data_IF_895151918849
#
_entry.id   IF_895151918849
#
_cell.length_a   1.000
_cell.length_b   1.000
_cell.length_c   1.000
_cell.angle_alpha   90.00
_cell.angle_beta   90.00
_cell.angle_gamma   90.00
#
_symmetry.space_group_name_H-M   'P 1'
#
loop_
_entity.id
_entity.type
_entity.pdbx_description
1 polymer ?
#
# COMPACT_ATOMS: atom_id res chain seq x y z
N UNK A 1 -7.33 5.25 12.91
CA UNK A 1 -6.60 5.90 13.33
C UNK A 1 -6.20 5.86 14.47
N UNK A 2 -7.06 7.19 15.09
CA UNK A 2 -6.86 7.58 16.83
C UNK A 2 -7.05 6.31 17.83
N UNK A 3 -8.04 5.66 17.55
CA UNK A 3 -8.71 4.55 18.48
C UNK A 3 -7.71 3.09 18.14
N UNK A 4 -7.20 2.84 17.06
CA UNK A 4 -6.10 1.73 16.74
C UNK A 4 -5.11 2.56 17.20
N UNK A 5 -4.90 3.45 17.86
CA UNK A 5 -3.33 3.68 18.19
C UNK A 5 -2.61 3.87 16.91
N UNK A 6 -2.40 4.48 16.06
CA UNK A 6 -1.65 4.36 15.03
C UNK A 6 -1.20 5.73 14.65
N UNK A 7 -2.18 6.40 15.17
CA UNK A 7 -2.01 8.54 15.50
C UNK A 7 -2.07 8.78 16.82
N UNK A 8 -1.11 9.74 16.91
CA UNK A 8 -1.84 10.69 18.48
C UNK A 8 -1.63 12.41 17.97
N UNK A 9 -2.16 12.97 18.70
CA UNK A 9 -2.13 14.23 18.51
C UNK A 9 -0.79 14.94 19.10
N UNK A 10 -0.20 15.52 18.13
CA UNK A 10 0.95 16.29 18.54
C UNK A 10 1.08 17.89 18.18
N UNK A 11 1.88 18.88 18.81
CA UNK A 11 2.23 20.41 18.58
C UNK A 11 3.92 20.35 18.23
N UNK A 12 3.46 20.97 16.87
CA UNK A 12 4.73 20.66 15.86
C UNK A 12 5.25 21.76 15.14
N UNK A 13 5.97 22.53 14.51
CA UNK A 13 6.25 23.65 13.88
C UNK A 13 6.48 22.93 12.15
N UNK A 14 6.25 22.08 11.84
CA UNK A 14 6.14 21.17 10.72
C UNK A 14 5.09 20.32 10.34
N UNK A 15 4.27 20.56 9.46
CA UNK A 15 3.00 19.67 9.01
C UNK A 15 2.85 19.30 7.32
N UNK A 16 2.26 18.50 7.77
CA UNK A 16 1.66 18.02 5.60
C UNK A 16 0.79 17.65 5.70
N UNK A 17 0.45 18.22 4.23
CA UNK A 17 -0.98 18.94 4.29
C UNK A 17 -2.04 17.02 4.27
N UNK A 18 -3.36 17.40 4.54
CA UNK A 18 -4.36 15.94 4.04
C UNK A 18 -4.97 16.13 2.98
N UNK A 19 -4.97 15.40 2.00
CA UNK A 19 -6.09 15.19 0.98
C UNK A 19 -6.77 13.86 1.02
N UNK A 20 -7.73 14.09 0.41
CA UNK A 20 -8.52 12.93 0.10
C UNK A 20 -8.55 12.56 -1.13
N UNK A 21 -8.20 11.31 -1.08
CA UNK A 21 -8.01 10.41 -2.74
C UNK A 21 -9.27 9.70 -2.98
N UNK A 22 -10.00 9.74 -3.96
CA UNK A 22 -10.98 9.11 -4.47
C UNK A 22 -10.53 7.12 -4.22
N UNK A 23 -10.95 6.40 -4.13
CA UNK A 23 -10.67 4.74 -4.39
C UNK A 23 -10.97 4.29 -5.54
N UNK A 24 -10.44 3.71 -6.34
CA UNK A 24 -11.09 2.93 -7.66
C UNK A 24 -11.15 1.26 -7.40
N UNK A 25 -12.59 1.30 -6.34
CA UNK A 25 -13.43 0.53 -5.39
C UNK A 25 -14.80 0.10 -5.63
N UNK A 26 -14.99 1.00 -7.13
CA UNK A 26 -17.03 0.78 -7.45
C UNK A 26 -17.77 1.77 -6.32
N UNK A 27 -17.24 2.10 -5.11
CA UNK A 27 -18.20 2.99 -4.44
C UNK A 27 -18.20 4.35 -5.48
N UNK A 28 -19.61 4.85 -4.78
CA UNK A 28 -20.16 5.75 -5.59
C UNK A 28 -19.32 7.34 -4.53
N UNK A 29 -19.84 8.14 -4.84
CA UNK A 29 -18.88 9.66 -4.71
C UNK A 29 -19.45 9.98 -3.20
N UNK A 30 -20.54 9.50 -2.75
CA UNK A 30 -21.47 9.94 -1.56
C UNK A 30 -20.70 9.00 -0.42
N UNK A 31 -19.97 8.14 -0.85
CA UNK A 31 -20.09 7.10 0.25
C UNK A 31 -18.66 7.76 1.25
N UNK A 32 -18.26 7.70 2.45
CA UNK A 32 -17.47 8.44 3.04
C UNK A 32 -15.99 6.76 2.85
N UNK A 33 -16.62 5.69 2.43
CA UNK A 33 -15.72 4.51 2.35
C UNK A 33 -15.30 4.68 0.71
N UNK A 34 -15.39 5.80 0.10
CA UNK A 34 -14.83 5.79 -1.21
C UNK A 34 -13.73 6.68 -1.44
N UNK A 35 -13.08 7.13 -0.04
CA UNK A 35 -11.82 7.92 0.07
C UNK A 35 -11.00 7.29 0.93
N UNK A 36 -9.98 7.72 0.96
CA UNK A 36 -8.82 7.43 1.42
C UNK A 36 -7.91 9.19 2.01
N UNK A 37 -7.45 8.82 3.21
CA UNK A 37 -7.14 9.71 4.13
C UNK A 37 -5.72 9.68 3.72
N UNK A 38 -5.31 10.74 2.63
CA UNK A 38 -3.53 10.62 2.19
C UNK A 38 -3.52 11.78 2.80
N UNK A 39 -1.82 11.48 3.30
CA UNK A 39 -0.75 12.28 3.41
C UNK A 39 0.27 13.09 2.32
N UNK A 40 -0.04 14.23 2.07
CA UNK A 40 1.31 14.79 0.83
C UNK A 40 2.42 15.17 1.41
N UNK A 41 3.62 14.06 1.46
CA UNK A 41 4.61 13.79 1.59
C UNK A 41 5.24 14.36 0.72
N UNK A 42 5.05 15.06 -0.43
CA UNK A 42 6.31 15.06 -1.12
C UNK A 42 7.46 15.94 -0.67
N UNK A 43 7.11 16.95 0.12
CA UNK A 43 8.17 17.92 0.71
C UNK A 43 9.17 17.21 1.29
N UNK A 44 8.91 16.20 2.40
CA UNK A 44 9.27 15.17 3.21
C UNK A 44 9.90 14.67 3.01
N UNK A 45 9.57 14.12 1.83
CA UNK A 45 10.47 13.02 1.12
C UNK A 45 11.97 13.74 0.96
N UNK A 46 11.47 15.18 -0.23
CA UNK A 46 12.64 15.72 -0.41
C UNK A 46 13.81 15.97 0.25
N UNK A 47 13.42 15.86 1.50
CA UNK A 47 14.72 16.00 2.51
C UNK A 47 15.21 14.87 3.17
N UNK A 48 14.21 13.78 3.05
CA UNK A 48 14.56 12.59 4.05
C UNK A 48 15.34 11.68 2.88
N UNK A 49 16.35 11.03 3.73
CA UNK A 49 17.31 9.64 2.75
C UNK A 49 16.59 8.62 2.57
N UNK A 50 16.06 8.65 1.26
CA UNK A 50 15.38 6.74 0.98
C UNK A 50 16.34 5.78 1.42
N UNK A 51 15.73 5.03 2.71
CA UNK A 51 16.35 3.66 2.65
C UNK A 51 15.96 2.78 1.48
N UNK A 52 17.07 2.47 0.66
CA UNK A 52 17.31 1.71 -0.69
C UNK A 52 17.71 0.03 0.24
N UNK A 53 16.32 -0.54 0.03
CA UNK A 53 16.26 -1.58 0.12
C UNK A 53 16.25 -2.70 -0.46
N UNK A 54 17.12 -3.45 -1.15
CA UNK A 54 17.22 -4.30 -2.60
C UNK A 54 16.01 -5.05 -2.99
N UNK A 55 14.89 -4.51 -3.44
CA UNK A 55 13.89 -5.11 -3.72
C UNK A 55 14.41 -6.19 -5.23
N UNK A 56 13.34 -7.48 -5.40
CA UNK A 56 13.93 -8.38 -6.48
C UNK A 56 13.04 -7.27 -7.37
N UNK A 57 13.89 -7.82 -9.11
CA UNK A 57 13.11 -7.58 -10.33
C UNK A 57 11.86 -8.62 -10.54
N UNK A 58 10.60 -8.04 -11.12
CA UNK A 58 9.23 -9.25 -10.11
C UNK A 58 9.78 -10.56 -11.14
N UNK A 59 10.57 -10.04 -12.36
CA UNK A 59 10.96 -11.75 -12.83
C UNK A 59 11.45 -12.58 -12.10
N UNK A 60 12.92 -12.04 -11.59
CA UNK A 60 13.26 -13.05 -10.55
C UNK A 60 12.79 -13.03 -9.27
N UNK A 61 11.97 -12.56 -8.72
CA UNK A 61 11.17 -12.93 -7.97
C UNK A 61 9.95 -14.20 -8.30
N UNK A 62 9.63 -14.04 -9.55
CA UNK A 62 8.46 -14.82 -10.21
C UNK A 62 9.72 -16.52 -10.78
N UNK A 63 10.72 -16.54 -10.90
CA UNK A 63 11.28 -17.40 -11.21
C UNK A 63 11.77 -18.30 -10.13
N UNK A 64 12.03 -17.32 -8.62
CA UNK A 64 12.12 -18.14 -7.63
C UNK A 64 11.15 -18.82 -7.00
N UNK A 65 9.81 -19.12 -7.67
CA UNK A 65 8.41 -19.82 -7.51
C UNK A 65 9.03 -20.88 -7.45
N UNK A 66 8.91 -22.18 -6.33
CA UNK A 66 8.55 -23.64 -6.91
C UNK A 66 7.34 -23.75 -7.40
N UNK A 67 7.72 -24.18 -8.71
CA UNK A 67 6.49 -25.42 -9.52
C UNK A 67 5.93 -26.06 -8.69
N UNK A 68 4.97 -26.11 -8.21
CA UNK A 68 4.21 -26.94 -7.46
C UNK A 68 3.65 -27.78 -8.59
N UNK A 69 3.90 -29.03 -8.56
CA UNK A 69 3.56 -29.81 -9.42
C UNK A 69 2.38 -30.27 -8.97
N UNK A 70 1.45 -30.08 -9.76
CA UNK A 70 -0.10 -30.66 -9.04
C UNK A 70 -0.65 -31.42 -10.10
N UNK A 71 -0.08 -32.94 -9.82
CA UNK A 71 -0.55 -33.96 -10.20
C UNK A 71 -1.79 -34.40 -10.75
N UNK A 72 -2.58 -33.78 -11.79
CA UNK A 72 -3.81 -34.26 -11.84
C UNK A 72 -4.05 -35.82 -12.23
N UNK A 73 -4.10 -36.60 -11.08
CA UNK A 73 -4.71 -37.96 -11.79
C UNK A 73 -5.80 -37.96 -12.70
N UNK A 74 -5.61 -37.77 -13.66
CA UNK A 74 -7.23 -38.44 -14.51
C UNK A 74 -7.51 -39.62 -14.16
N UNK A 75 -8.37 -40.44 -13.22
CA UNK A 75 -9.62 -41.08 -13.12
C UNK A 75 -9.98 -41.16 -14.20
N UNK A 76 -10.10 -42.27 -14.95
CA UNK A 76 -10.87 -43.08 -15.86
C UNK A 76 -11.90 -42.05 -16.29
N UNK A 77 -12.01 -43.27 -17.32
CA UNK A 77 -13.39 -42.85 -18.89
C UNK A 77 -12.58 -43.99 -19.99
#
# INVERSE_FOLDING_TARGET
MLREGTIRTIQYPYASPVVLTRKNNGLLPDSPEAYRFTIDYRKHNAITKYPRYPLPVIDDAITNIPQTIISVEEKGG
#
